data_IF_083975397080
#
_entry.id   IF_083975397080
#
_cell.length_a   1.000
_cell.length_b   1.000
_cell.length_c   1.000
_cell.angle_alpha   90.00
_cell.angle_beta   90.00
_cell.angle_gamma   90.00
#
_symmetry.space_group_name_H-M   'P 1'
#
loop_
_entity.id
_entity.type
_entity.pdbx_description
1 polymer ?
#
# COMPACT_ATOMS: atom_id res chain seq x y z
N UNK A 1 -22.10 58.48 28.83
CA UNK A 1 -21.99 57.34 28.11
C UNK A 1 -20.55 57.09 27.88
N UNK A 2 -20.35 55.66 28.54
CA UNK A 2 -19.00 55.06 28.54
C UNK A 2 -19.09 54.27 27.35
N UNK A 3 -18.12 54.48 26.43
CA UNK A 3 -17.75 53.29 25.00
C UNK A 3 -17.15 52.32 25.67
N UNK A 4 -17.54 51.33 25.50
CA UNK A 4 -17.19 49.53 25.87
C UNK A 4 -16.20 48.98 24.80
N UNK A 5 -14.86 49.16 24.57
CA UNK A 5 -14.44 48.75 23.70
C UNK A 5 -14.00 47.35 23.68
N UNK A 6 -14.31 46.37 22.92
CA UNK A 6 -14.30 45.61 23.13
C UNK A 6 -13.46 44.29 22.16
N UNK A 7 -11.83 44.42 22.29
CA UNK A 7 -10.95 43.77 21.89
C UNK A 7 -11.17 42.25 21.72
N UNK A 8 -12.06 41.91 20.52
CA UNK A 8 -11.90 40.29 19.87
C UNK A 8 -10.21 40.21 19.95
N UNK A 9 -9.62 39.59 20.66
CA UNK A 9 -8.39 38.67 20.65
C UNK A 9 -8.61 37.58 19.54
N UNK A 10 -8.19 37.85 18.54
CA UNK A 10 -8.30 36.34 17.49
C UNK A 10 -7.05 35.61 17.86
N UNK A 11 -7.00 34.99 18.51
CA UNK A 11 -6.12 34.19 18.64
C UNK A 11 -5.92 32.92 16.97
N UNK A 12 -5.38 33.66 16.18
CA UNK A 12 -4.62 32.51 15.07
C UNK A 12 -3.90 31.24 15.71
N UNK A 13 -4.70 30.75 16.35
CA UNK A 13 -3.93 28.91 16.45
C UNK A 13 -3.26 28.59 15.02
N UNK A 14 -1.65 29.00 15.00
CA UNK A 14 -0.93 28.73 13.69
C UNK A 14 -0.89 26.98 13.84
N UNK A 15 -1.06 26.62 12.98
CA UNK A 15 -1.20 25.16 13.40
C UNK A 15 0.42 25.25 13.72
N UNK A 16 0.99 24.10 15.11
CA UNK A 16 2.36 24.09 14.90
C UNK A 16 2.82 22.81 14.43
N UNK A 17 3.83 23.41 13.14
CA UNK A 17 4.27 22.64 12.32
C UNK A 17 5.37 22.06 13.26
N UNK A 18 5.32 20.87 13.62
CA UNK A 18 6.10 19.92 14.92
C UNK A 18 6.93 19.66 13.17
N UNK A 19 8.18 20.13 13.62
CA UNK A 19 9.34 20.36 12.60
C UNK A 19 9.72 18.66 13.10
N UNK A 20 9.44 18.13 12.40
CA UNK A 20 10.20 16.75 12.83
C UNK A 20 11.52 16.52 12.64
N UNK A 21 12.07 15.68 13.36
CA UNK A 21 13.67 15.59 13.86
C UNK A 21 13.86 14.33 13.04
N UNK A 22 13.91 14.71 11.74
CA UNK A 22 14.16 13.73 10.42
C UNK A 22 15.58 13.28 11.27
N UNK A 23 16.58 13.54 11.72
CA UNK A 23 17.98 12.98 12.41
C UNK A 23 17.20 11.76 13.23
N UNK A 24 16.38 11.97 13.91
CA UNK A 24 15.42 11.03 15.06
C UNK A 24 14.98 9.52 14.08
N UNK A 25 13.84 10.50 13.01
CA UNK A 25 13.79 9.37 11.97
C UNK A 25 15.05 8.35 11.15
N UNK A 26 16.07 8.82 10.93
CA UNK A 26 17.33 8.26 10.05
C UNK A 26 17.94 7.48 11.69
N UNK A 27 18.01 7.63 12.42
CA UNK A 27 18.47 6.77 13.59
C UNK A 27 17.19 5.81 13.98
N UNK A 28 16.02 5.38 13.95
CA UNK A 28 14.93 5.21 13.87
C UNK A 28 14.73 3.75 13.03
N UNK A 29 15.30 4.58 11.71
CA UNK A 29 15.82 3.98 10.38
C UNK A 29 16.33 2.68 10.55
N UNK A 30 17.73 3.20 10.75
CA UNK A 30 19.33 2.28 11.07
C UNK A 30 18.75 1.46 12.44
N UNK A 31 18.04 1.48 13.00
CA UNK A 31 17.71 0.88 14.03
C UNK A 31 16.86 -0.84 13.86
N UNK A 32 15.82 -0.22 12.97
CA UNK A 32 14.69 -0.82 12.02
C UNK A 32 15.62 -1.65 11.49
N UNK A 33 16.51 -1.04 10.53
CA UNK A 33 16.91 -2.34 9.50
C UNK A 33 18.17 -3.05 10.55
N UNK A 34 18.83 -2.88 11.24
CA UNK A 34 19.58 -3.46 12.30
C UNK A 34 18.82 -5.05 13.15
N UNK A 35 17.28 -4.46 13.40
CA UNK A 35 16.46 -5.71 14.04
C UNK A 35 15.82 -6.39 12.95
N UNK A 36 15.15 -6.05 11.61
CA UNK A 36 15.16 -6.70 10.43
C UNK A 36 14.51 -8.37 10.42
N UNK A 37 15.96 -8.95 10.93
CA UNK A 37 15.91 -10.47 10.97
C UNK A 37 15.13 -10.79 12.52
N UNK A 38 14.46 -10.15 13.27
CA UNK A 38 13.50 -10.24 14.54
C UNK A 38 12.09 -9.90 13.78
N UNK A 39 11.96 -8.96 13.03
CA UNK A 39 10.53 -8.69 12.42
C UNK A 39 10.56 -9.62 11.56
N UNK A 40 10.88 -10.56 10.89
CA UNK A 40 11.26 -11.47 9.92
C UNK A 40 10.41 -12.65 10.85
N UNK A 41 11.15 -13.12 11.89
CA UNK A 41 11.44 -14.01 12.59
C UNK A 41 9.80 -14.22 13.44
N UNK A 42 9.65 -12.86 13.86
CA UNK A 42 8.17 -12.59 14.11
C UNK A 42 6.95 -13.13 13.03
N UNK A 43 7.21 -12.36 12.18
CA UNK A 43 6.39 -13.26 10.97
C UNK A 43 5.99 -14.47 10.62
N UNK A 44 7.68 -15.15 10.61
CA UNK A 44 7.18 -16.25 10.46
C UNK A 44 6.49 -17.23 11.26
N UNK A 45 6.66 -16.49 12.29
CA UNK A 45 6.33 -17.51 13.59
C UNK A 45 5.02 -17.52 13.67
N UNK A 46 4.48 -15.72 13.36
CA UNK A 46 2.97 -15.79 13.06
C UNK A 46 2.61 -16.62 11.57
N UNK A 47 2.80 -16.92 11.05
CA UNK A 47 2.16 -17.60 9.57
C UNK A 47 2.68 -19.05 9.99
N UNK A 48 3.55 -19.63 10.79
CA UNK A 48 3.53 -20.93 11.46
C UNK A 48 2.22 -21.28 12.26
N UNK A 49 1.98 -20.37 13.00
CA UNK A 49 0.62 -20.65 14.06
C UNK A 49 -0.50 -20.57 13.26
N UNK A 50 -0.76 -20.20 12.05
CA UNK A 50 -1.97 -20.22 11.39
C UNK A 50 -1.87 -21.77 11.04
N UNK A 51 -0.73 -22.22 9.74
CA UNK A 51 -0.51 -23.49 9.45
C UNK A 51 -0.48 -24.32 10.18
N UNK A 52 -0.44 -24.19 11.68
CA UNK A 52 -0.31 -25.39 12.41
C UNK A 52 -1.49 -25.58 12.64
N UNK A 53 -2.78 -24.63 12.84
CA UNK A 53 -4.08 -24.38 13.09
C UNK A 53 -4.64 -25.17 11.91
N UNK A 54 -3.87 -25.30 10.78
CA UNK A 54 -4.42 -26.03 9.90
C UNK A 54 -4.81 -27.63 10.26
N UNK A 55 -3.82 -28.22 11.03
CA UNK A 55 -4.12 -29.65 11.14
C UNK A 55 -5.42 -29.96 11.99
N UNK A 56 -6.06 -28.81 13.06
CA UNK A 56 -7.36 -28.98 13.38
C UNK A 56 -8.38 -28.95 12.53
N UNK A 57 -8.57 -28.48 11.18
CA UNK A 57 -9.15 -27.87 10.04
C UNK A 57 -9.76 -29.38 9.58
N UNK A 58 -10.90 -29.68 9.75
CA UNK A 58 -11.70 -30.82 8.86
C UNK A 58 -12.42 -30.13 7.99
N UNK A 59 -13.14 -29.27 8.04
CA UNK A 59 -14.21 -28.53 6.68
C UNK A 59 -13.51 -28.20 6.13
N UNK A 60 -14.07 -28.53 4.29
CA UNK A 60 -13.37 -27.65 3.52
C UNK A 60 -13.93 -26.71 3.71
N UNK A 61 -14.84 -25.27 4.17
CA UNK A 61 -14.95 -23.95 4.50
C UNK A 61 -13.98 -23.96 5.52
N UNK A 62 -13.72 -24.46 6.20
CA UNK A 62 -12.76 -23.55 6.77
C UNK A 62 -11.48 -23.94 6.11
N UNK A 63 -10.94 -24.73 5.75
CA UNK A 63 -9.27 -24.85 5.23
C UNK A 63 -10.05 -23.60 4.00
N UNK A 64 -10.68 -23.60 2.90
CA UNK A 64 -10.58 -22.45 2.41
C UNK A 64 -10.34 -20.83 3.15
N UNK A 65 -11.20 -20.89 4.27
CA UNK A 65 -10.42 -19.36 5.34
C UNK A 65 -9.37 -19.49 5.50
N UNK A 66 -9.00 -20.62 6.05
CA UNK A 66 -7.53 -20.55 5.87
C UNK A 66 -6.45 -20.63 4.84
N UNK A 67 -6.88 -20.79 3.80
CA UNK A 67 -6.09 -21.00 2.73
C UNK A 67 -6.34 -18.84 2.40
N UNK A 68 -7.24 -18.28 2.44
CA UNK A 68 -7.75 -17.02 2.21
C UNK A 68 -7.06 -15.93 2.92
N UNK A 69 -6.84 -16.52 4.68
CA UNK A 69 -5.70 -15.85 5.27
C UNK A 69 -4.33 -16.18 4.95
N UNK A 70 -4.03 -17.06 4.85
CA UNK A 70 -2.65 -17.26 4.47
C UNK A 70 -2.02 -16.72 3.10
N UNK A 71 -3.09 -16.84 2.26
CA UNK A 71 -2.52 -15.74 0.97
C UNK A 71 -2.63 -13.86 1.00
N UNK A 72 -3.81 -13.72 2.12
CA UNK A 72 -3.61 -12.71 2.72
C UNK A 72 -2.43 -11.99 3.48
N UNK A 73 -2.06 -12.63 4.12
CA UNK A 73 -0.66 -12.70 5.21
C UNK A 73 0.50 -13.40 4.29
N UNK A 74 0.91 -13.59 3.22
CA UNK A 74 2.00 -13.74 2.37
C UNK A 74 1.90 -12.43 0.87
N UNK A 75 0.61 -11.74 0.98
CA UNK A 75 0.50 -11.20 -0.06
C UNK A 75 1.71 -9.81 -0.53
N UNK A 76 2.14 -9.39 0.48
CA UNK A 76 3.14 -8.26 0.80
C UNK A 76 4.74 -8.80 1.14
N UNK A 77 4.76 -10.20 1.67
CA UNK A 77 5.51 -10.78 2.10
C UNK A 77 6.48 -11.79 1.42
N UNK A 78 5.30 -12.47 0.40
CA UNK A 78 5.89 -13.88 -0.32
C UNK A 78 4.95 -14.03 -1.33
N UNK A 79 5.37 -13.53 -2.60
CA UNK A 79 4.43 -13.80 -3.74
C UNK A 79 3.94 -15.30 -4.20
N UNK A 80 4.71 -16.01 -3.92
CA UNK A 80 5.08 -17.52 -4.83
C UNK A 80 4.05 -18.22 -3.75
N UNK A 81 4.37 -18.18 -2.66
CA UNK A 81 3.69 -18.84 -1.07
C UNK A 81 2.16 -17.82 -1.24
N UNK A 82 1.87 -16.31 -1.48
CA UNK A 82 0.02 -16.11 -1.60
C UNK A 82 -0.36 -16.58 -2.91
N UNK A 83 0.21 -17.08 -4.38
CA UNK A 83 -0.38 -17.73 -5.15
C UNK A 83 -0.81 -19.09 -5.19
N UNK A 84 0.56 -19.92 -4.50
CA UNK A 84 0.15 -21.42 -3.77
C UNK A 84 -1.29 -21.69 -2.75
N UNK A 85 -1.22 -20.78 -2.10
CA UNK A 85 -2.27 -20.84 -1.33
C UNK A 85 -3.99 -20.05 -1.99
N UNK A 86 -3.72 -19.22 -2.70
CA UNK A 86 -4.67 -18.48 -3.87
C UNK A 86 -5.26 -20.34 -4.57
N UNK A 87 -3.93 -20.74 -5.44
CA UNK A 87 -4.06 -21.51 -6.08
C UNK A 87 -4.83 -22.79 -5.28
N UNK A 88 -4.26 -23.59 -3.94
CA UNK A 88 -5.12 -24.55 -2.95
C UNK A 88 -6.03 -23.95 -3.31
N UNK A 89 -6.86 -22.96 -2.59
CA UNK A 89 -8.11 -22.05 -2.66
C UNK A 89 -8.96 -22.44 -3.69
N UNK A 90 -8.51 -22.31 -4.73
CA UNK A 90 -8.99 -22.62 -5.92
C UNK A 90 -9.92 -23.49 -6.15
N UNK A 91 -8.63 -24.93 -6.50
CA UNK A 91 -8.68 -26.25 -6.78
C UNK A 91 -9.66 -26.59 -5.67
N UNK A 92 -9.81 -26.49 -4.07
CA UNK A 92 -10.86 -26.89 -2.89
C UNK A 92 -11.91 -26.16 -3.31
N UNK A 93 -12.07 -24.99 -3.81
CA UNK A 93 -13.53 -24.35 -3.85
C UNK A 93 -14.45 -24.78 -5.02
N UNK A 94 -13.50 -25.58 -5.88
CA UNK A 94 -13.91 -25.97 -7.32
C UNK A 94 -14.30 -27.19 -6.87
N UNK A 95 -13.69 -28.51 -6.48
CA UNK A 95 -14.07 -29.51 -6.23
C UNK A 95 -14.88 -29.33 -4.75
N UNK A 96 -15.40 -28.58 -3.96
CA UNK A 96 -16.14 -28.72 -2.90
C UNK A 96 -17.91 -28.10 -4.03
N UNK A 97 -17.33 -27.53 -5.00
CA UNK A 97 -18.66 -26.63 -5.44
C UNK A 97 -19.39 -25.05 -4.59
N UNK A 98 -17.77 -24.53 -3.90
CA UNK A 98 -18.27 -23.50 -3.14
C UNK A 98 -17.52 -22.27 -3.82
N UNK A 99 -19.07 -21.79 -4.78
CA UNK A 99 -19.01 -20.76 -5.82
C UNK A 99 -18.75 -19.47 -4.85
N UNK A 100 -19.54 -19.27 -3.57
CA UNK A 100 -18.38 -18.22 -2.56
C UNK A 100 -16.92 -17.94 -2.29
N UNK A 101 -16.30 -18.98 -2.19
CA UNK A 101 -14.92 -18.88 -2.11
C UNK A 101 -14.53 -19.08 -3.02
N UNK A 102 -14.56 -19.53 -4.35
CA UNK A 102 -13.87 -19.64 -5.82
C UNK A 102 -14.07 -18.44 -6.75
N UNK A 103 -15.44 -17.30 -6.15
CA UNK A 103 -15.00 -16.12 -6.95
C UNK A 103 -13.79 -15.12 -5.81
N UNK A 104 -14.30 -15.31 -4.27
CA UNK A 104 -12.77 -14.68 -3.74
C UNK A 104 -11.25 -15.05 -3.72
N UNK A 105 -11.05 -16.42 -4.41
CA UNK A 105 -9.57 -17.18 -4.60
C UNK A 105 -9.45 -16.23 -6.23
N UNK A 106 -10.08 -15.82 -7.25
CA UNK A 106 -10.56 -15.51 -8.25
C UNK A 106 -10.15 -14.05 -8.34
N UNK A 107 -10.59 -13.27 -7.67
CA UNK A 107 -9.90 -11.56 -6.84
C UNK A 107 -8.89 -11.85 -6.33
N UNK A 108 -8.00 -13.13 -5.39
CA UNK A 108 -7.35 -12.48 -4.73
C UNK A 108 -5.68 -12.65 -6.09
N UNK A 109 -5.79 -14.16 -6.83
CA UNK A 109 -5.53 -14.11 -8.01
C UNK A 109 -5.17 -13.06 -8.99
N UNK A 110 -6.50 -12.36 -9.09
CA UNK A 110 -6.12 -11.13 -9.52
C UNK A 110 -5.21 -9.91 -9.30
N UNK A 111 -5.29 -9.65 -8.11
CA UNK A 111 -4.35 -8.89 -7.18
C UNK A 111 -3.07 -9.25 -7.03
N UNK A 112 -2.85 -10.37 -7.18
CA UNK A 112 -1.41 -10.90 -7.24
C UNK A 112 -0.97 -10.70 -8.58
N UNK A 113 -1.85 -11.11 -9.38
CA UNK A 113 -1.28 -10.57 -11.36
C UNK A 113 -0.91 -8.98 -11.66
N UNK A 114 -1.66 -8.32 -10.60
CA UNK A 114 -1.84 -6.81 -11.04
C UNK A 114 -0.02 -6.55 -10.65
N UNK A 115 -0.19 -7.11 -9.22
CA UNK A 115 0.88 -6.65 -8.70
C UNK A 115 2.68 -7.47 -9.32
N UNK A 116 2.45 -8.20 -10.08
CA UNK A 116 3.27 -8.54 -11.33
C UNK A 116 3.63 -7.76 -12.95
N UNK A 117 2.44 -6.94 -12.52
CA UNK A 117 2.30 -6.56 -13.99
C UNK A 117 1.87 -6.81 -15.43
N UNK A 118 0.89 -8.33 -14.70
CA UNK A 118 0.15 -9.28 -15.61
C UNK A 118 -1.34 -8.49 -15.42
N UNK A 119 -1.28 -7.30 -16.21
CA UNK A 119 -2.93 -6.60 -16.43
C UNK A 119 -3.35 -7.18 -17.14
N UNK A 120 -3.63 -7.65 -18.70
CA UNK A 120 -4.19 -8.22 -19.86
C UNK A 120 -4.96 -9.66 -18.76
N UNK A 121 -3.82 -10.12 -18.19
CA UNK A 121 -4.77 -11.43 -17.71
C UNK A 121 -5.44 -11.10 -16.56
N UNK A 122 -5.49 -10.08 -15.69
CA UNK A 122 -5.80 -9.47 -14.55
C UNK A 122 -7.52 -8.98 -14.95
N UNK A 123 -7.50 -8.27 -15.92
CA UNK A 123 -8.33 -7.91 -16.91
C UNK A 123 -9.85 -8.83 -17.29
N UNK A 124 -8.79 -9.95 -18.16
CA UNK A 124 -9.42 -11.02 -18.55
C UNK A 124 -10.28 -11.99 -17.44
N UNK A 125 -10.00 -12.06 -16.25
CA UNK A 125 -10.28 -12.61 -15.31
C UNK A 125 -11.30 -11.88 -14.41
N UNK A 126 -11.05 -10.24 -14.39
CA UNK A 126 -12.16 -9.40 -13.94
C UNK A 126 -13.23 -9.55 -14.79
N UNK A 127 -13.44 -9.26 -16.29
CA UNK A 127 -14.39 -9.21 -17.06
C UNK A 127 -15.24 -10.35 -17.05
N UNK A 128 -15.14 -11.58 -16.59
CA UNK A 128 -16.13 -12.78 -15.83
C UNK A 128 -17.11 -12.40 -14.69
N UNK A 129 -16.22 -11.41 -13.86
CA UNK A 129 -17.09 -11.44 -12.81
C UNK A 129 -18.26 -10.25 -12.60
N UNK A 130 -19.59 -10.97 -12.35
CA UNK A 130 -20.86 -10.02 -12.40
C UNK A 130 -20.76 -9.85 -10.63
N UNK A 131 -20.48 -8.42 -10.30
CA UNK A 131 -20.13 -8.06 -8.69
C UNK A 131 -21.33 -7.55 -8.13
N UNK A 132 -22.91 -7.11 -9.13
CA UNK A 132 -23.83 -6.26 -8.70
C UNK A 132 -24.82 -7.57 -7.62
N UNK A 133 -25.13 -8.62 -7.83
CA UNK A 133 -25.20 -9.83 -6.94
C UNK A 133 -25.12 -10.13 -5.75
N UNK A 134 -23.13 -9.70 -5.60
CA UNK A 134 -22.74 -10.58 -4.44
C UNK A 134 -22.59 -9.53 -2.92
N UNK A 135 -22.31 -9.91 -2.25
CA UNK A 135 -22.13 -9.26 -0.51
C UNK A 135 -21.52 -7.79 -0.88
N UNK A 136 -21.52 -6.69 0.23
CA UNK A 136 -21.29 -5.53 -0.23
C UNK A 136 -19.81 -5.62 0.18
N UNK A 137 -18.95 -6.78 1.02
CA UNK A 137 -17.54 -6.92 0.78
C UNK A 137 -17.09 -7.28 -0.25
N UNK A 138 -17.90 -8.37 -0.98
CA UNK A 138 -16.79 -8.92 -2.31
C UNK A 138 -17.20 -7.63 -3.49
N UNK A 139 -18.04 -6.77 -3.50
CA UNK A 139 -18.44 -6.00 -4.55
C UNK A 139 -17.42 -4.62 -4.15
N UNK A 140 -17.07 -4.42 -2.52
CA UNK A 140 -16.20 -3.53 -2.36
C UNK A 140 -14.79 -3.82 -3.05
N UNK A 141 -14.59 -5.37 -2.61
CA UNK A 141 -13.19 -6.10 -2.86
C UNK A 141 -12.99 -6.00 -4.55
N UNK A 142 -13.85 -5.90 -5.16
CA UNK A 142 -13.57 -6.15 -6.68
C UNK A 142 -13.60 -4.74 -7.37
N UNK A 143 -14.47 -3.82 -6.74
CA UNK A 143 -13.81 -2.32 -7.27
C UNK A 143 -12.58 -1.53 -7.02
N UNK A 144 -12.11 -2.13 -6.00
CA UNK A 144 -10.83 -1.99 -5.03
C UNK A 144 -10.25 -2.80 -6.07
N UNK A 145 -10.40 -3.69 -6.54
CA UNK A 145 -9.45 -4.25 -7.48
C UNK A 145 -9.25 -4.34 -8.75
N UNK A 146 -10.21 -3.30 -9.70
CA UNK A 146 -10.52 -2.54 -10.72
C UNK A 146 -9.71 -1.22 -10.43
N UNK A 147 -9.83 -0.76 -9.22
CA UNK A 147 -9.31 0.51 -9.02
C UNK A 147 -7.74 0.34 -9.11
N UNK A 148 -7.37 -0.99 -8.45
CA UNK A 148 -5.59 -0.98 -8.79
C UNK A 148 -5.31 -1.75 -10.04
N UNK A 149 -6.09 -2.74 -10.41
CA UNK A 149 -5.62 -2.38 -12.04
C UNK A 149 -5.30 -1.61 -12.74
N UNK A 150 -6.37 -0.46 -12.75
CA UNK A 150 -6.46 0.95 -14.07
C UNK A 150 -5.50 1.93 -13.36
N UNK A 151 -5.15 1.85 -12.06
CA UNK A 151 -4.19 2.63 -11.26
C UNK A 151 -2.17 2.02 -11.96
N UNK A 152 -2.26 0.71 -11.50
CA UNK A 152 -0.91 0.48 -12.06
C UNK A 152 -0.91 0.48 -13.68
N UNK A 153 -1.74 -0.21 -14.36
CA UNK A 153 -1.86 0.12 -15.84
C UNK A 153 -1.27 1.76 -16.20
N UNK A 154 -2.04 2.47 -15.79
CA UNK A 154 -1.90 3.72 -15.96
C UNK A 154 -0.11 4.42 -15.86
N UNK A 155 -0.02 4.34 -15.11
CA UNK A 155 1.26 4.27 -14.31
C UNK A 155 2.13 3.99 -15.44
N UNK A 156 1.89 1.98 -15.28
CA UNK A 156 2.95 1.65 -16.50
C UNK A 156 2.99 2.02 -18.17
N UNK A 157 1.73 2.92 -18.34
CA UNK A 157 1.63 3.28 -19.87
C UNK A 157 2.25 4.67 -20.10
N UNK A 158 2.33 5.50 -18.89
CA UNK A 158 2.93 6.60 -18.86
C UNK A 158 2.05 7.88 -19.42
N UNK A 159 2.69 9.11 -19.68
CA UNK A 159 1.82 9.88 -20.49
C UNK A 159 1.37 9.73 -21.97
N UNK A 160 0.60 8.19 -22.10
CA UNK A 160 0.22 8.26 -23.73
C UNK A 160 -0.95 8.33 -23.35
N UNK A 161 -1.84 8.31 -24.51
CA UNK A 161 -3.02 8.18 -24.97
C UNK A 161 -3.96 7.13 -24.03
N UNK A 162 -3.29 5.72 -24.04
CA UNK A 162 -3.93 5.12 -23.09
C UNK A 162 -3.92 5.14 -21.72
N UNK A 163 -2.94 5.49 -21.04
CA UNK A 163 -3.16 6.19 -19.66
C UNK A 163 -3.83 7.40 -19.24
N UNK A 164 -4.31 7.99 -20.59
CA UNK A 164 -5.58 9.29 -19.68
C UNK A 164 -7.13 8.17 -20.16
N UNK A 165 -7.60 7.05 -20.68
CA UNK A 165 -8.35 6.32 -20.54
C UNK A 165 -8.09 5.31 -18.98
N UNK A 166 -7.23 4.67 -19.24
CA UNK A 166 -7.27 4.36 -17.38
C UNK A 166 -7.15 4.70 -15.77
N UNK A 167 -6.89 7.01 -16.39
CA UNK A 167 -6.82 8.00 -15.66
C UNK A 167 -8.14 8.03 -15.24
N UNK A 168 -9.34 7.97 -15.73
CA UNK A 168 -10.49 7.69 -16.12
C UNK A 168 -11.57 7.08 -15.55
N UNK A 169 -11.20 5.61 -15.95
CA UNK A 169 -11.52 4.57 -15.27
C UNK A 169 -10.88 3.96 -13.87
N UNK A 170 -9.97 4.71 -13.13
CA UNK A 170 -9.26 4.12 -12.23
C UNK A 170 -10.31 5.23 -11.24
N UNK A 171 -10.33 6.53 -11.45
CA UNK A 171 -11.13 7.06 -10.66
C UNK A 171 -12.60 6.70 -10.36
N UNK A 172 -13.27 6.14 -11.82
CA UNK A 172 -14.80 5.64 -11.68
C UNK A 172 -14.68 4.55 -10.68
N UNK A 173 -13.89 3.38 -10.66
CA UNK A 173 -13.74 2.39 -10.01
C UNK A 173 -13.58 2.50 -8.23
N UNK A 174 -12.69 3.92 -8.05
CA UNK A 174 -12.00 4.43 -6.79
C UNK A 174 -13.70 4.70 -6.21
N UNK A 175 -14.63 5.20 -6.95
CA UNK A 175 -15.48 6.09 -6.31
C UNK A 175 -16.43 4.69 -6.09
N UNK A 176 -16.63 4.19 -6.51
CA UNK A 176 -17.75 2.99 -6.61
C UNK A 176 -16.98 2.01 -5.22
N UNK A 177 -15.79 1.83 -4.96
CA UNK A 177 -15.05 1.27 -3.79
C UNK A 177 -14.88 1.70 -2.78
N UNK A 178 -15.06 3.42 -2.76
CA UNK A 178 -15.35 4.27 -1.70
C UNK A 178 -16.74 4.39 -0.94
N UNK A 179 -17.62 4.23 -2.16
CA UNK A 179 -19.25 3.70 -1.67
C UNK A 179 -19.39 2.56 -0.96
N UNK A 180 -18.98 1.75 -1.41
CA UNK A 180 -18.36 0.16 -0.51
C UNK A 180 -17.99 0.11 0.65
N UNK A 181 -16.81 0.97 0.88
CA UNK A 181 -15.86 0.68 2.25
C UNK A 181 -16.70 0.83 3.25
N UNK A 182 -16.14 0.14 4.66
CA UNK A 182 -16.59 0.62 5.68
C UNK A 182 -15.89 1.95 5.90
N UNK A 183 -17.01 2.70 6.57
CA UNK A 183 -16.91 4.41 6.79
C UNK A 183 -16.24 4.44 8.07
N UNK A 184 -15.18 5.52 8.40
CA UNK A 184 -14.51 5.30 9.34
C UNK A 184 -13.45 4.99 10.03
N UNK A 185 -12.89 4.06 9.14
CA UNK A 185 -11.76 3.15 9.13
C UNK A 185 -11.08 3.94 8.38
N UNK A 186 -9.77 3.54 8.72
CA UNK A 186 -8.07 4.13 8.40
C UNK A 186 -8.23 3.13 6.82
N UNK A 187 -8.44 2.61 6.24
CA UNK A 187 -8.55 2.60 4.77
C UNK A 187 -9.63 3.39 3.94
N UNK A 188 -10.66 3.51 5.10
CA UNK A 188 -11.78 4.62 4.23
C UNK A 188 -10.90 6.22 4.21
N UNK A 189 -10.23 6.41 4.68
CA UNK A 189 -9.57 7.84 4.97
C UNK A 189 -8.43 7.61 3.87
N UNK A 190 -7.90 6.46 3.75
CA UNK A 190 -6.90 6.40 3.19
C UNK A 190 -7.30 6.29 1.00
N UNK A 191 -8.36 5.96 1.01
CA UNK A 191 -9.12 5.84 -0.16
C UNK A 191 -9.53 7.15 -0.71
N UNK A 192 -10.41 7.95 0.30
CA UNK A 192 -10.47 9.44 0.02
C UNK A 192 -9.70 10.04 -0.02
N UNK A 193 -8.20 10.32 0.25
CA UNK A 193 -6.90 10.72 -0.01
C UNK A 193 -6.66 10.74 -1.83
N UNK A 194 -6.84 9.32 -1.87
CA UNK A 194 -6.39 8.68 -3.43
C UNK A 194 -7.38 9.73 -3.99
N UNK A 195 -9.00 9.64 -4.03
CA UNK A 195 -9.58 10.42 -4.89
C UNK A 195 -9.72 11.78 -4.85
N UNK A 196 -9.32 12.44 -3.59
CA UNK A 196 -8.21 13.94 -4.20
C UNK A 196 -7.27 14.40 -4.65
N UNK A 197 -6.57 13.34 -4.72
CA UNK A 197 -5.70 13.55 -5.46
C UNK A 197 -5.78 12.88 -6.74
N UNK A 198 -6.17 11.88 -6.94
CA UNK A 198 -6.94 11.76 -8.98
C UNK A 198 -8.12 12.53 -9.29
N UNK A 199 -8.53 13.22 -8.78
CA UNK A 199 -9.80 14.20 -9.46
C UNK A 199 -9.03 15.20 -10.27
N UNK A 200 -9.87 15.28 -11.12
CA UNK A 200 -9.64 16.22 -11.98
C UNK A 200 -9.64 17.46 -11.55
N UNK A 201 -9.77 18.05 -10.78
CA UNK A 201 -9.79 19.09 -9.93
C UNK A 201 -8.81 18.97 -8.32
N UNK A 202 -7.43 18.25 -8.66
CA UNK A 202 -6.42 17.82 -7.55
C UNK A 202 -6.56 18.58 -6.52
N UNK A 203 -6.95 18.80 -5.16
CA UNK A 203 -6.81 19.37 -3.64
C UNK A 203 -5.95 18.91 -2.74
N UNK A 204 -4.84 19.38 -3.05
CA UNK A 204 -3.66 18.98 -2.07
C UNK A 204 -3.61 18.75 -0.56
N UNK A 205 -4.80 19.89 0.15
CA UNK A 205 -5.00 20.30 1.51
C UNK A 205 -5.87 18.87 1.90
N UNK A 206 -6.69 18.90 1.35
CA UNK A 206 -8.26 17.61 0.97
C UNK A 206 -7.17 16.29 1.22
N UNK A 207 -6.36 16.05 0.56
CA UNK A 207 -5.93 14.92 0.55
C UNK A 207 -4.67 14.49 1.67
N UNK A 208 -4.49 15.63 1.25
CA UNK A 208 -3.39 15.60 2.71
C UNK A 208 -3.91 15.78 4.25
N UNK A 209 -5.31 16.60 4.41
CA UNK A 209 -5.90 15.66 5.59
C UNK A 209 -6.36 14.55 5.70
N UNK A 210 -6.98 13.92 4.59
CA UNK A 210 -7.56 12.49 4.69
C UNK A 210 -6.11 11.56 5.06
N UNK A 211 -5.12 11.98 4.10
CA UNK A 211 -3.91 10.72 4.64
C UNK A 211 -3.60 10.86 6.16
N UNK A 212 -3.39 12.24 6.35
CA UNK A 212 -2.97 12.83 7.71
C UNK A 212 -3.92 11.84 8.93
N UNK A 213 -5.54 11.48 8.39
CA UNK A 213 -6.50 11.10 9.12
C UNK A 213 -6.02 9.51 9.53
N UNK A 214 -6.12 8.83 8.28
CA UNK A 214 -5.50 7.60 7.57
C UNK A 214 -4.31 7.47 9.01
N UNK A 215 -3.31 7.78 8.69
CA UNK A 215 -2.00 7.59 9.57
C UNK A 215 -2.23 7.76 10.46
N UNK A 216 -2.83 8.19 11.23
CA UNK A 216 -3.41 8.65 12.97
C UNK A 216 -4.04 7.62 13.45
N UNK A 217 -4.82 6.86 12.70
CA UNK A 217 -6.00 5.28 13.31
C UNK A 217 -5.09 4.08 12.81
N UNK A 218 -3.68 4.16 12.56
CA UNK A 218 -3.08 2.75 11.74
C UNK A 218 -1.98 2.67 12.45
N UNK A 219 -1.62 1.22 12.80
CA UNK A 219 -0.63 0.87 13.45
C UNK A 219 0.76 0.96 12.64
N UNK A 220 1.66 1.42 13.36
CA UNK A 220 3.36 2.18 12.48
C UNK A 220 3.79 0.88 12.03
N UNK A 221 3.39 -0.35 12.30
CA UNK A 221 4.12 -1.32 11.33
C UNK A 221 3.48 -1.88 10.80
N UNK A 222 2.36 -1.42 10.20
CA UNK A 222 1.11 -2.07 9.22
C UNK A 222 1.80 -1.69 7.77
N UNK A 223 1.10 -2.39 6.99
CA UNK A 223 1.66 -2.15 5.35
C UNK A 223 -0.03 -1.20 4.87
N UNK A 224 -0.50 -0.20 5.50
CA UNK A 224 -1.38 0.81 5.30
C UNK A 224 -0.62 1.97 5.62
N UNK A 225 -0.26 1.70 6.98
CA UNK A 225 0.81 2.74 7.30
C UNK A 225 1.88 3.49 6.23
N UNK A 226 2.46 2.41 5.55
CA UNK A 226 3.52 2.49 5.07
C UNK A 226 3.24 3.15 3.63
N UNK A 227 2.18 2.66 3.16
CA UNK A 227 1.43 2.95 2.20
C UNK A 227 1.09 4.58 2.34
N UNK A 228 0.53 5.01 3.35
CA UNK A 228 -0.02 6.39 3.47
C UNK A 228 0.79 7.09 3.40
N UNK A 229 1.94 7.21 4.45
CA UNK A 229 3.11 7.79 4.63
C UNK A 229 3.93 8.57 3.16
N UNK A 230 3.93 6.95 2.60
CA UNK A 230 4.21 7.14 0.75
C UNK A 230 3.94 7.90 0.17
N UNK A 231 2.52 8.04 0.51
CA UNK A 231 1.88 8.78 -0.87
C UNK A 231 1.82 10.61 -0.54
N UNK A 232 1.83 10.55 1.17
CA UNK A 232 2.39 11.90 1.40
C UNK A 232 3.63 12.40 1.02
N UNK A 233 4.50 11.69 1.16
CA UNK A 233 6.06 12.30 0.75
C UNK A 233 5.62 12.80 -1.03
N UNK A 234 4.78 11.62 -1.66
CA UNK A 234 4.87 12.24 -3.20
C UNK A 234 4.41 13.77 -3.51
N UNK A 235 3.46 13.88 -2.61
CA UNK A 235 2.43 15.27 -2.12
C UNK A 235 3.39 16.16 -2.16
N UNK A 236 4.13 16.19 -1.26
CA UNK A 236 5.35 16.86 -0.93
C UNK A 236 6.52 17.23 -1.99
N UNK A 237 6.71 15.94 -1.90
CA UNK A 237 7.72 16.34 -3.51
C UNK A 237 7.50 17.20 -4.58
N UNK A 238 6.09 16.71 -4.99
CA UNK A 238 5.21 17.44 -6.09
C UNK A 238 5.28 19.05 -5.76
N UNK A 239 4.95 19.46 -4.06
CA UNK A 239 4.74 20.63 -3.07
C UNK A 239 6.22 21.22 -3.54
N UNK A 240 7.19 21.04 -3.96
CA UNK A 240 8.78 20.76 -3.34
C UNK A 240 8.99 21.26 -1.88
N UNK A 241 8.28 20.79 -1.04
CA UNK A 241 8.20 20.78 0.38
C UNK A 241 9.95 19.46 0.71
N UNK A 242 10.75 19.25 0.44
CA UNK A 242 12.08 18.21 0.69
C UNK A 242 11.85 18.01 1.96
N UNK A 243 11.69 19.45 3.08
CA UNK A 243 11.68 18.73 4.20
C UNK A 243 10.86 17.26 4.70
N UNK A 244 9.19 17.77 4.55
CA UNK A 244 8.12 16.96 4.39
C UNK A 244 8.28 15.94 3.63
N UNK A 245 8.84 15.69 2.82
CA UNK A 245 8.65 14.74 1.83
C UNK A 245 9.82 13.41 2.08
N UNK A 246 11.09 13.80 2.94
CA UNK A 246 11.96 13.63 3.54
C UNK A 246 11.64 12.26 4.43
N UNK A 247 11.11 13.49 5.30
CA UNK A 247 10.14 12.64 6.92
C UNK A 247 8.65 11.66 6.26
N UNK A 248 8.47 11.73 5.30
CA UNK A 248 7.12 10.86 5.06
C UNK A 248 7.73 9.59 4.53
N UNK A 249 8.76 10.15 3.67
CA UNK A 249 9.96 8.53 2.88
C UNK A 249 10.56 7.65 4.40
N UNK A 250 11.08 8.91 5.27
CA UNK A 250 11.61 7.63 6.27
C UNK A 250 10.51 7.17 7.27
N UNK A 251 8.71 7.96 7.88
CA UNK A 251 8.23 7.10 8.09
C UNK A 251 7.63 5.79 7.06
N UNK A 252 7.43 6.15 6.03
CA UNK A 252 7.25 4.76 5.24
C UNK A 252 8.33 3.86 5.05
N UNK A 253 9.39 4.18 5.50
CA UNK A 253 10.63 2.72 5.13
C UNK A 253 10.43 2.43 6.37
N UNK A 254 10.43 2.97 7.54
CA UNK A 254 9.93 2.37 8.83
C UNK A 254 8.80 1.26 9.22
N UNK A 255 8.20 1.57 8.28
CA UNK A 255 7.03 0.79 8.50
C UNK A 255 7.14 -0.34 7.62
N UNK A 256 7.57 -0.25 6.32
CA UNK A 256 8.10 -1.47 5.33
C UNK A 256 8.97 -2.29 6.49
N UNK A 257 9.92 -1.77 7.08
CA UNK A 257 10.99 -2.86 7.65
C UNK A 257 9.79 -3.26 8.61
N UNK A 258 9.83 -2.95 9.93
CA UNK A 258 8.61 -2.70 10.78
C UNK A 258 7.87 -4.29 10.49
N UNK A 259 7.35 -3.91 9.70
CA UNK A 259 5.90 -4.91 8.87
C UNK A 259 6.56 -6.14 8.05
N UNK A 260 7.99 -5.98 8.17
CA UNK A 260 8.36 -7.36 7.32
C UNK A 260 8.25 -7.08 5.92
N UNK A 261 7.41 -6.22 5.44
CA UNK A 261 7.36 -6.52 4.11
C UNK A 261 8.20 -6.12 3.03
N UNK A 262 8.21 -7.48 2.04
CA UNK A 262 9.66 -7.41 0.78
C UNK A 262 9.25 -6.28 -0.36
N UNK A 263 8.47 -5.10 0.36
CA UNK A 263 8.22 -3.90 -0.90
C UNK A 263 9.48 -3.04 0.05
N UNK A 264 9.61 -2.49 -0.42
CA UNK A 264 11.08 -1.24 -0.47
C UNK A 264 11.02 0.01 -0.71
N UNK A 265 10.06 0.53 -1.84
CA UNK A 265 10.25 1.32 -2.34
C UNK A 265 10.71 2.59 -1.35
N UNK A 266 10.16 2.96 -0.70
CA UNK A 266 10.35 3.71 0.21
C UNK A 266 12.19 4.31 0.64
N UNK A 267 12.56 2.95 1.41
CA UNK A 267 13.91 2.99 1.46
C UNK A 267 14.80 3.08 0.21
N UNK A 268 14.72 2.81 -0.98
CA UNK A 268 14.86 3.22 -2.22
C UNK A 268 15.05 5.11 -2.57
N UNK A 269 13.42 4.91 -2.13
CA UNK A 269 13.18 6.74 -2.38
C UNK A 269 14.47 7.38 -1.72
N UNK A 270 14.42 6.87 -0.19
CA UNK A 270 15.44 7.93 0.35
C UNK A 270 16.87 7.47 0.14
N UNK A 271 17.02 6.70 -0.41
CA UNK A 271 18.53 6.57 -0.79
C UNK A 271 18.87 7.60 -1.97
N UNK A 272 17.72 7.30 -2.83
CA UNK A 272 17.99 8.11 -3.98
C UNK A 272 18.03 9.70 -3.49
N UNK A 273 16.92 10.02 -2.34
CA UNK A 273 16.79 11.84 -1.90
C UNK A 273 18.38 12.04 -1.49
N UNK A 274 19.02 11.19 -0.70
CA UNK A 274 20.36 11.41 -0.01
C UNK A 274 21.16 11.63 -0.70
N UNK A 275 20.70 10.59 -1.90
CA UNK A 275 22.24 11.14 -2.87
C UNK A 275 21.60 12.48 -4.07
N UNK A 276 20.26 12.66 -4.06
CA UNK A 276 20.11 13.99 -4.68
C UNK A 276 20.62 15.23 -4.15
N UNK A 277 20.06 14.91 -2.82
CA UNK A 277 20.39 16.25 -2.01
C UNK A 277 21.27 16.41 -0.90
N UNK A 278 21.58 15.34 -1.00
CA UNK A 278 23.40 15.28 -0.25
C UNK A 278 23.34 15.44 1.19
N UNK A 279 21.76 15.28 1.62
CA UNK A 279 21.24 15.29 3.52
C UNK A 279 22.50 14.41 3.71
N UNK A 280 22.92 13.39 3.40
CA UNK A 280 23.51 12.45 3.90
C UNK A 280 24.89 12.34 3.50
N UNK A 281 25.85 11.32 3.63
CA UNK A 281 26.82 10.49 3.05
C UNK A 281 26.41 10.00 1.65
N UNK A 282 27.01 9.72 1.15
CA UNK A 282 27.21 8.71 0.03
C UNK A 282 27.33 7.31 0.23
N UNK A 283 27.84 6.99 1.01
CA UNK A 283 27.90 6.07 2.05
C UNK A 283 26.91 5.62 2.78
N UNK A 284 26.07 6.46 3.02
CA UNK A 284 24.81 6.13 3.60
C UNK A 284 23.56 5.56 3.07
N UNK A 285 23.86 6.89 1.57
CA UNK A 285 22.52 6.30 0.19
C UNK A 285 23.04 4.83 -0.20
N UNK A 286 24.40 4.78 -0.39
CA UNK A 286 24.80 3.51 -0.91
C UNK A 286 24.25 2.16 0.21
N UNK A 287 24.55 2.11 1.54
CA UNK A 287 24.28 1.51 2.59
C UNK A 287 22.75 0.85 2.08
N UNK A 288 21.46 2.07 1.82
CA UNK A 288 20.26 1.56 1.91
C UNK A 288 20.07 0.82 0.39
N UNK A 289 20.66 1.70 -0.69
CA UNK A 289 20.34 0.59 -1.87
C UNK A 289 20.86 -0.87 -1.84
N UNK A 290 22.00 -0.93 -1.27
CA UNK A 290 22.67 -2.40 -1.11
C UNK A 290 22.13 -2.98 -0.10
N UNK A 291 21.35 -2.45 1.08
CA UNK A 291 20.94 -3.60 1.89
C UNK A 291 20.15 -4.36 1.50
N UNK A 292 20.57 -5.45 2.06
CA UNK A 292 20.48 -6.78 1.53
C UNK A 292 19.19 -7.34 1.39
N UNK A 293 18.10 -7.07 0.44
CA UNK A 293 17.01 -7.94 0.32
C UNK A 293 16.97 -9.54 -0.11
N UNK A 294 18.53 -9.43 -0.48
CA UNK A 294 18.91 -10.96 -1.05
C UNK A 294 18.58 -12.02 -0.58
N UNK A 295 18.98 -11.82 0.77
CA UNK A 295 18.32 -13.28 1.32
C UNK A 295 17.13 -13.70 1.22
N UNK A 296 16.12 -13.06 0.75
CA UNK A 296 14.73 -13.33 0.87
C UNK A 296 14.25 -13.70 -0.80
N UNK A 297 15.21 -13.64 -2.21
CA UNK A 297 14.32 -13.97 -3.34
C UNK A 297 15.37 -15.03 -4.10
N UNK A 298 15.12 -16.14 -4.03
CA UNK A 298 15.25 -17.55 -4.81
C UNK A 298 14.87 -17.19 -5.75
N UNK A 299 15.32 -16.51 -7.03
CA UNK A 299 15.05 -17.37 -8.52
C UNK A 299 14.58 -15.77 -9.42
N UNK A 300 15.19 -16.25 -10.57
CA UNK A 300 15.09 -15.76 -11.60
C UNK A 300 13.96 -14.98 -12.38
N UNK A 301 12.64 -14.40 -11.07
CA UNK A 301 11.56 -13.78 -12.21
C UNK A 301 11.68 -12.15 -11.26
N UNK A 302 12.62 -11.71 -10.69
CA UNK A 302 13.38 -10.23 -10.28
C UNK A 302 13.74 -9.23 -10.99
N UNK A 303 13.50 -9.24 -12.18
CA UNK A 303 13.70 -7.98 -13.36
C UNK A 303 13.09 -7.07 -13.54
N UNK A 304 11.28 -7.26 -13.09
CA UNK A 304 10.37 -6.16 -13.72
C UNK A 304 10.30 -5.31 -12.15
N UNK A 305 10.50 -5.36 -10.87
CA UNK A 305 10.11 -4.63 -10.00
C UNK A 305 10.69 -3.11 -9.84
N UNK A 306 12.20 -3.14 -10.72
CA UNK A 306 12.95 -2.14 -10.81
C UNK A 306 12.70 -1.39 -12.01
N UNK A 307 11.49 -0.25 -11.74
CA UNK A 307 11.27 0.68 -12.42
C UNK A 307 11.56 1.89 -11.64
N UNK A 308 13.01 2.65 -12.40
CA UNK A 308 13.21 3.65 -12.15
C UNK A 308 12.03 4.74 -13.02
N UNK A 309 11.76 5.56 -11.86
CA UNK A 309 10.33 6.62 -12.60
C UNK A 309 11.27 7.56 -13.36
N UNK A 310 11.16 7.11 -14.70
CA UNK A 310 11.81 8.14 -16.14
C UNK A 310 12.01 9.73 -15.58
N UNK A 311 11.41 10.32 -14.29
CA UNK A 311 10.74 11.58 -14.67
C UNK A 311 11.84 12.39 -13.76
N UNK A 312 13.50 11.97 -13.67
CA UNK A 312 14.81 12.65 -13.32
C UNK A 312 15.71 12.88 -14.12
N UNK A 313 15.27 13.88 -14.93
CA UNK A 313 16.48 14.32 -15.42
C UNK A 313 16.32 16.21 -15.03
#
# INVERSE_FOLDING_TARGET
MRHLIVIIITLMIQPIYIKGDNNQLYKQLDAALAQRAHYVELKEKSLNEIKQGAKYVTSNEDKLKLYEQLANEYKAYEYDSAMTYVNKGLILAQKSNNIFFNKRFQLSQTRLLITRGFYAEAKEILQKIEPKEEPRDYQFLYYYTMYGLYNNWSTYCENNEFSKNYDLKKVEYLKKAIELSPKKDAFYYYLMGELYYFSNHPNNNKTIQYYKKALSMEKTNSRLHAMTAFALSEIYQKANNLELMEHYLLVAAISDVTSATKENVALQDIALFIYKHKTRSLNKAQEYINYPWKMLIPTKAGCAALRFHPNYN
#
